data_IF_892996649680
#
_entry.id   IF_892996649680
#
_cell.length_a   1.000
_cell.length_b   1.000
_cell.length_c   1.000
_cell.angle_alpha   90.00
_cell.angle_beta   90.00
_cell.angle_gamma   90.00
#
_symmetry.space_group_name_H-M   'P 1'
#
loop_
_entity.id
_entity.type
_entity.pdbx_description
1 polymer ?
#
# COMPACT_ATOMS: atom_id res chain seq x y z
N UNK A 1 -9.11 -15.99 -1.28
CA UNK A 1 -9.78 -15.14 -0.76
C UNK A 1 -11.57 -15.01 -1.92
N UNK A 2 -12.17 -15.23 -0.78
CA UNK A 2 -13.70 -15.70 -1.85
C UNK A 2 -13.99 -13.85 -2.19
N UNK A 3 -13.92 -13.99 -3.57
CA UNK A 3 -14.16 -12.28 -4.34
C UNK A 3 -13.23 -11.51 -5.08
N UNK A 4 -12.14 -12.79 -5.39
CA UNK A 4 -10.80 -12.05 -6.32
C UNK A 4 -10.86 -12.80 -7.34
N UNK A 5 -11.10 -12.77 -8.74
CA UNK A 5 -10.93 -13.26 -10.10
C UNK A 5 -8.96 -13.82 -10.39
N UNK A 6 -8.58 -14.39 -10.86
CA UNK A 6 -7.22 -14.55 -11.30
C UNK A 6 -6.92 -14.40 -12.87
N UNK A 7 -6.09 -13.55 -13.04
CA UNK A 7 -6.10 -12.72 -14.64
C UNK A 7 -4.87 -13.54 -14.96
N UNK A 8 -3.39 -13.59 -14.10
CA UNK A 8 -2.69 -13.89 -15.21
C UNK A 8 -1.50 -14.71 -13.92
N UNK A 9 -0.67 -15.41 -14.48
CA UNK A 9 0.38 -15.93 -13.75
C UNK A 9 2.11 -15.31 -14.61
N UNK A 10 2.61 -14.05 -13.68
CA UNK A 10 3.57 -13.55 -14.74
C UNK A 10 4.84 -13.83 -13.53
N UNK A 11 6.08 -14.00 -14.47
CA UNK A 11 7.22 -14.53 -13.02
C UNK A 11 6.77 -15.26 -12.19
N UNK A 12 6.13 -16.58 -12.34
CA UNK A 12 5.40 -17.34 -11.31
C UNK A 12 4.71 -16.91 -10.55
N UNK A 13 4.22 -15.56 -10.06
CA UNK A 13 3.40 -14.87 -9.07
C UNK A 13 2.04 -14.67 -10.19
N UNK A 14 1.03 -15.71 -9.18
CA UNK A 14 -0.49 -14.89 -9.75
C UNK A 14 -0.87 -13.56 -9.68
N UNK A 15 -1.53 -13.10 -10.63
CA UNK A 15 -1.93 -11.84 -10.24
C UNK A 15 -3.35 -12.07 -10.20
N UNK A 16 -4.47 -10.97 -9.18
CA UNK A 16 -5.85 -11.18 -8.85
C UNK A 16 -6.09 -9.72 -8.98
N UNK A 17 -7.46 -9.85 -9.46
CA UNK A 17 -8.22 -8.69 -9.51
C UNK A 17 -9.34 -8.77 -8.49
N UNK A 18 -9.14 -8.30 -7.19
CA UNK A 18 -10.65 -8.34 -6.73
C UNK A 18 -11.91 -7.68 -7.16
N UNK A 19 -13.03 -7.95 -7.28
CA UNK A 19 -13.94 -7.78 -7.25
C UNK A 19 -14.90 -5.80 -7.46
N UNK A 20 -14.01 -5.77 -6.50
CA UNK A 20 -14.16 -4.04 -5.92
C UNK A 20 -13.53 -3.23 -6.93
N UNK A 21 -12.92 -3.53 -8.13
CA UNK A 21 -11.98 -3.16 -8.86
C UNK A 21 -13.20 -2.66 -9.49
N UNK A 22 -14.21 -3.25 -9.99
CA UNK A 22 -15.17 -2.88 -10.97
C UNK A 22 -15.92 -1.02 -10.46
N UNK A 23 -15.53 -1.10 -9.00
CA UNK A 23 -16.23 0.43 -8.43
C UNK A 23 -14.70 1.46 -9.49
N UNK A 24 -13.95 1.45 -9.94
CA UNK A 24 -12.65 1.79 -10.27
C UNK A 24 -13.71 2.30 -12.45
N UNK A 25 -14.37 1.62 -12.63
CA UNK A 25 -14.78 1.68 -14.29
C UNK A 25 -16.09 2.44 -13.39
N UNK A 26 -16.80 1.78 -12.87
CA UNK A 26 -18.24 2.95 -12.38
C UNK A 26 -17.91 4.74 -12.32
N UNK A 27 -16.65 4.62 -11.49
CA UNK A 27 -15.98 5.85 -11.50
C UNK A 27 -16.02 6.65 -12.13
N UNK A 28 -14.89 5.52 -13.61
CA UNK A 28 -14.69 6.41 -14.68
C UNK A 28 -16.16 6.99 -15.53
N UNK A 29 -17.50 5.96 -15.56
CA UNK A 29 -18.22 6.49 -16.52
C UNK A 29 -18.75 7.50 -15.67
N UNK A 30 -19.17 7.97 -14.24
CA UNK A 30 -19.34 8.56 -13.51
C UNK A 30 -18.48 10.02 -14.00
N UNK A 31 -17.70 10.18 -13.66
CA UNK A 31 -16.58 11.39 -13.87
C UNK A 31 -16.82 11.62 -16.30
N UNK A 32 -16.58 10.13 -16.19
CA UNK A 32 -17.84 10.63 -17.97
C UNK A 32 -18.85 11.24 -17.82
N UNK A 33 -19.60 11.35 -17.56
CA UNK A 33 -20.93 11.53 -17.81
C UNK A 33 -20.93 12.91 -16.83
N UNK A 34 -20.32 13.17 -15.48
CA UNK A 34 -19.88 14.88 -15.02
C UNK A 34 -19.87 16.07 -15.83
N UNK A 35 -18.55 15.03 -16.67
CA UNK A 35 -17.80 15.79 -17.56
C UNK A 35 -18.15 16.35 -18.97
N UNK A 36 -18.89 15.46 -19.04
CA UNK A 36 -19.70 15.39 -20.82
C UNK A 36 -19.10 15.11 -21.67
N UNK A 37 -18.10 13.93 -21.14
CA UNK A 37 -16.92 13.74 -22.03
C UNK A 37 -18.06 12.65 -23.31
N UNK A 38 -17.78 12.68 -24.24
CA UNK A 38 -18.08 11.20 -25.12
C UNK A 38 -17.91 10.36 -25.19
N UNK A 39 -18.16 9.32 -25.97
CA UNK A 39 -17.53 7.78 -25.81
C UNK A 39 -16.39 7.72 -25.60
N UNK A 40 -15.89 8.47 -26.72
CA UNK A 40 -13.96 7.98 -27.02
C UNK A 40 -13.41 8.74 -25.25
N UNK A 41 -13.55 9.49 -25.35
CA UNK A 41 -12.67 10.51 -23.80
C UNK A 41 -13.33 9.33 -22.78
N UNK A 42 -14.61 9.07 -22.57
CA UNK A 42 -14.84 8.04 -21.69
C UNK A 42 -13.98 6.23 -22.09
N UNK A 43 -13.62 6.63 -22.84
CA UNK A 43 -12.94 5.24 -23.02
C UNK A 43 -11.53 5.52 -22.94
N UNK A 44 -10.99 6.70 -23.65
CA UNK A 44 -9.57 6.82 -22.85
C UNK A 44 -9.43 7.57 -21.50
N UNK A 45 -10.17 7.80 -20.63
CA UNK A 45 -10.07 7.60 -19.01
C UNK A 45 -10.06 6.07 -18.33
N UNK A 46 -11.13 5.19 -19.22
CA UNK A 46 -10.92 4.14 -18.61
C UNK A 46 -9.40 3.25 -18.98
N UNK A 47 -8.58 3.85 -20.34
CA UNK A 47 -7.84 3.07 -20.24
C UNK A 47 -6.07 3.83 -19.65
N UNK A 48 -6.40 5.11 -19.10
CA UNK A 48 -5.75 5.76 -18.31
C UNK A 48 -5.78 5.04 -17.03
N UNK A 49 -6.71 5.09 -16.57
CA UNK A 49 -7.00 3.75 -14.91
C UNK A 49 -6.35 2.47 -15.33
N UNK A 50 -5.64 1.63 -16.60
CA UNK A 50 -5.90 0.57 -16.76
C UNK A 50 -4.35 0.85 -16.96
N UNK A 51 -3.88 1.66 -17.37
CA UNK A 51 -2.61 1.84 -17.54
C UNK A 51 -2.03 2.40 -16.01
N UNK A 52 -2.11 3.29 -15.57
CA UNK A 52 -2.22 2.95 -14.20
C UNK A 52 -1.90 2.26 -13.63
N UNK A 53 -3.07 1.32 -13.07
CA UNK A 53 -2.86 0.27 -12.22
C UNK A 53 -1.91 -1.13 -12.59
N UNK A 54 -1.76 -0.91 -14.63
CA UNK A 54 -0.53 -1.43 -14.73
C UNK A 54 0.80 -0.68 -13.95
N UNK A 55 0.84 0.22 -13.76
CA UNK A 55 2.03 1.03 -13.35
C UNK A 55 1.92 0.34 -11.81
N UNK A 56 0.93 0.49 -10.96
CA UNK A 56 0.93 -0.08 -9.46
C UNK A 56 1.29 -1.59 -9.61
N UNK A 57 0.91 -2.51 -10.29
CA UNK A 57 1.56 -3.63 -10.92
C UNK A 57 2.83 -3.80 -10.89
N UNK A 58 3.32 -3.11 -11.21
CA UNK A 58 4.63 -3.41 -11.78
C UNK A 58 5.35 -2.62 -10.46
N UNK A 59 5.04 -1.90 -9.95
CA UNK A 59 5.45 -1.47 -8.15
C UNK A 59 5.68 -2.55 -7.28
N UNK A 60 4.41 -3.17 -7.60
CA UNK A 60 4.48 -4.88 -6.46
C UNK A 60 5.21 -5.60 -7.42
N UNK A 61 5.45 -6.33 -8.45
CA UNK A 61 6.38 -6.66 -8.57
C UNK A 61 8.08 -6.12 -8.57
N UNK A 62 8.54 -4.82 -8.55
CA UNK A 62 9.75 -4.35 -7.56
C UNK A 62 10.12 -5.01 -6.87
N UNK A 63 8.89 -5.03 -5.83
CA UNK A 63 9.00 -5.37 -4.38
C UNK A 63 9.22 -7.10 -4.63
N UNK A 64 7.95 -7.45 -5.11
CA UNK A 64 7.79 -9.23 -5.30
C UNK A 64 9.34 -10.09 -5.90
N UNK A 65 9.45 -9.14 -6.93
CA UNK A 65 11.08 -10.15 -7.39
C UNK A 65 12.34 -9.87 -6.53
N UNK A 66 12.63 -8.33 -5.89
CA UNK A 66 13.64 -8.13 -5.10
C UNK A 66 13.58 -9.26 -3.67
N UNK A 67 12.09 -9.42 -3.60
CA UNK A 67 11.73 -9.95 -1.85
C UNK A 67 12.53 -11.13 -2.34
N UNK A 68 12.43 -12.05 -3.55
CA UNK A 68 12.43 -12.84 -4.19
C UNK A 68 14.09 -13.82 -4.00
N UNK A 69 14.86 -12.54 -4.41
CA UNK A 69 16.45 -12.55 -4.31
C UNK A 69 16.90 -12.84 -2.73
N UNK A 70 15.94 -12.85 -1.71
CA UNK A 70 16.47 -12.71 -0.28
C UNK A 70 15.70 -14.37 -0.45
N UNK A 71 15.00 -14.88 -0.90
CA UNK A 71 14.18 -15.97 -0.04
C UNK A 71 13.31 -15.74 0.12
N UNK A 72 12.59 -14.83 -0.22
CA UNK A 72 10.91 -14.98 0.44
C UNK A 72 10.24 -14.93 -1.05
N UNK A 73 9.39 -15.78 -1.10
CA UNK A 73 8.48 -15.72 -1.54
C UNK A 73 6.86 -15.04 -1.82
N UNK A 74 6.55 -14.81 -2.56
CA UNK A 74 5.40 -13.88 -3.02
C UNK A 74 4.03 -15.05 -3.38
N UNK A 75 3.14 -15.51 -2.90
CA UNK A 75 1.96 -15.90 -2.81
C UNK A 75 1.14 -15.57 -4.15
N UNK A 76 1.07 -13.92 -3.87
CA UNK A 76 -0.13 -13.69 -5.27
C UNK A 76 0.07 -11.94 -5.13
N UNK A 77 -0.63 -11.81 -6.65
CA UNK A 77 -0.69 -9.63 -5.84
C UNK A 77 -1.99 -9.60 -6.60
N UNK A 78 -2.72 -8.95 -5.52
CA UNK A 78 -3.81 -8.54 -5.69
C UNK A 78 -4.24 -6.94 -5.58
N UNK A 79 -4.80 -6.84 -6.60
CA UNK A 79 -5.10 -5.76 -7.28
C UNK A 79 -6.65 -4.84 -6.78
N UNK A 80 -6.60 -3.64 -5.85
CA UNK A 80 -8.18 -3.73 -5.78
C UNK A 80 -7.61 -1.63 -5.70
N UNK A 81 -9.36 -1.15 -5.85
CA UNK A 81 -9.18 -0.05 -6.06
C UNK A 81 -8.38 1.37 -5.47
N UNK A 82 -7.87 0.76 -4.16
CA UNK A 82 -6.62 1.30 -3.39
C UNK A 82 -5.33 1.60 -3.44
N UNK A 83 -4.85 -0.18 -4.45
CA UNK A 83 -3.90 -0.07 -5.14
C UNK A 83 -3.67 -1.61 -5.08
N UNK A 84 -2.63 -1.94 -5.11
CA UNK A 84 -1.72 -3.33 -5.72
C UNK A 84 -1.53 -3.60 -3.54
N UNK A 85 -1.41 -5.33 -3.85
CA UNK A 85 -0.79 -5.46 -2.79
C UNK A 85 -0.47 -7.08 -2.69
N UNK A 86 1.09 -6.72 -2.58
CA UNK A 86 1.97 -8.01 -2.99
C UNK A 86 1.54 -9.18 -1.49
N UNK A 87 1.00 -10.29 -1.16
CA UNK A 87 1.16 -11.07 -0.37
C UNK A 87 3.00 -11.59 -0.43
N UNK A 88 3.51 -11.29 0.40
CA UNK A 88 4.53 -11.89 1.14
C UNK A 88 4.76 -13.31 2.00
N UNK A 89 5.72 -14.05 1.73
CA UNK A 89 5.14 -15.07 2.63
C UNK A 89 5.34 -14.25 4.15
N UNK A 90 6.76 -13.26 4.46
CA UNK A 90 7.46 -12.72 5.15
C UNK A 90 8.20 -11.33 4.75
N UNK A 91 8.52 -10.37 5.79
CA UNK A 91 9.40 -9.46 4.71
C UNK A 91 10.60 -9.92 5.61
N UNK A 92 12.21 -10.12 4.90
CA UNK A 92 13.00 -10.21 5.36
C UNK A 92 13.51 -9.49 6.95
N UNK A 93 13.88 -10.36 7.93
CA UNK A 93 14.59 -9.59 9.12
C UNK A 93 15.61 -8.70 8.99
N UNK A 94 16.64 -9.19 8.04
CA UNK A 94 17.89 -8.30 7.82
C UNK A 94 18.01 -6.68 7.02
N UNK A 95 17.73 -5.82 8.32
CA UNK A 95 17.76 -4.43 8.07
C UNK A 95 17.93 -3.87 6.42
N UNK A 96 19.04 -4.62 6.54
CA UNK A 96 19.44 -4.00 4.79
C UNK A 96 18.73 -5.07 3.88
N UNK A 97 18.05 -5.96 4.07
CA UNK A 97 17.43 -6.91 3.07
C UNK A 97 15.86 -5.96 2.77
N UNK A 98 15.13 -5.73 3.97
CA UNK A 98 13.89 -5.23 4.08
C UNK A 98 14.50 -3.73 3.22
N UNK A 99 14.98 -2.80 3.83
CA UNK A 99 15.50 -1.71 2.83
C UNK A 99 15.74 -2.15 1.27
N UNK A 100 16.29 -2.77 0.68
CA UNK A 100 16.30 -3.01 -0.54
C UNK A 100 15.18 -3.63 -1.20
N UNK A 101 14.42 -4.26 -0.46
CA UNK A 101 12.72 -4.77 -1.16
C UNK A 101 11.87 -3.59 -0.88
N UNK A 102 11.97 -2.56 0.35
CA UNK A 102 11.26 -1.64 0.15
C UNK A 102 11.21 -0.49 -0.75
N UNK A 103 12.39 -0.14 -1.25
CA UNK A 103 12.83 1.01 -2.09
C UNK A 103 12.72 0.45 -3.26
N UNK A 104 12.46 -1.40 -3.75
CA UNK A 104 12.25 -1.20 -5.26
C UNK A 104 11.30 -1.00 -5.67
N UNK A 105 10.09 -1.17 -5.14
CA UNK A 105 8.41 -0.67 -6.08
C UNK A 105 8.68 0.99 -6.66
N UNK A 106 9.13 2.15 -5.18
CA UNK A 106 9.18 3.38 -6.21
C UNK A 106 9.99 3.72 -6.70
N UNK A 107 11.33 2.63 -6.97
CA UNK A 107 12.27 2.55 -8.44
C UNK A 107 12.00 2.37 -9.36
N UNK A 108 10.79 1.56 -8.92
CA UNK A 108 10.10 0.87 -10.60
C UNK A 108 9.20 1.86 -11.33
N UNK A 109 8.54 2.84 -9.99
CA UNK A 109 7.93 4.14 -10.22
C UNK A 109 8.74 5.35 -10.86
N UNK A 110 9.91 5.24 -10.79
CA UNK A 110 10.65 6.25 -11.29
C UNK A 110 11.51 5.65 -12.13
N UNK A 111 11.71 5.23 -12.76
CA UNK A 111 12.08 4.13 -14.05
C UNK A 111 11.00 4.41 -14.89
N UNK A 112 9.32 3.97 -14.69
CA UNK A 112 8.24 4.24 -16.05
C UNK A 112 8.43 6.17 -15.71
N UNK A 113 8.64 6.73 -14.72
CA UNK A 113 8.21 8.23 -15.07
C UNK A 113 9.36 8.49 -16.16
N UNK A 114 10.55 8.13 -15.42
CA UNK A 114 11.56 8.75 -16.72
C UNK A 114 11.75 8.20 -18.08
N UNK A 115 10.66 6.64 -18.71
CA UNK A 115 10.22 6.58 -20.14
C UNK A 115 9.36 7.03 -20.14
N UNK A 116 8.31 7.17 -19.78
CA UNK A 116 7.34 8.36 -20.25
C UNK A 116 7.51 9.37 -20.43
N UNK A 117 8.34 10.34 -19.60
CA UNK A 117 8.64 11.27 -19.91
C UNK A 117 9.49 11.28 -21.05
N UNK A 118 10.97 11.09 -21.49
CA UNK A 118 11.46 10.31 -22.53
C UNK A 118 10.59 10.19 -23.87
N UNK A 119 9.46 9.42 -23.71
CA UNK A 119 7.99 9.42 -24.64
C UNK A 119 7.28 10.55 -24.97
N UNK A 120 7.02 11.22 -23.92
CA UNK A 120 6.79 12.17 -23.85
C UNK A 120 7.42 13.76 -24.95
N UNK A 121 8.72 13.45 -24.34
CA UNK A 121 9.53 14.38 -25.08
C UNK A 121 9.81 14.20 -26.61
N UNK A 122 9.71 13.18 -27.42
CA UNK A 122 9.59 12.64 -28.54
C UNK A 122 8.44 12.76 -28.98
N UNK A 123 6.82 12.88 -28.55
CA UNK A 123 5.53 13.46 -28.47
C UNK A 123 4.84 14.79 -28.74
N UNK A 124 5.60 15.39 -28.06
CA UNK A 124 5.08 16.49 -27.71
C UNK A 124 5.81 17.71 -28.74
N UNK A 125 5.30 18.49 -29.43
CA UNK A 125 5.77 19.62 -29.85
C UNK A 125 6.09 20.94 -28.60
N UNK A 126 6.46 22.21 -29.00
CA UNK A 126 6.61 23.40 -28.13
C UNK A 126 5.60 23.64 -27.09
N UNK A 127 4.22 23.84 -28.11
CA UNK A 127 3.29 23.93 -27.46
C UNK A 127 2.58 23.36 -26.82
N UNK A 128 2.64 22.10 -26.33
CA UNK A 128 2.22 21.23 -25.55
C UNK A 128 2.86 20.91 -24.47
N UNK A 129 4.12 20.96 -24.48
CA UNK A 129 5.09 21.12 -23.86
C UNK A 129 4.64 22.32 -22.64
N UNK A 130 4.83 23.33 -23.22
CA UNK A 130 4.14 24.03 -22.00
C UNK A 130 2.54 23.89 -20.75
N UNK A 131 1.47 23.05 -21.40
CA UNK A 131 1.08 22.11 -21.29
C UNK A 131 1.21 21.25 -20.13
N UNK A 132 2.42 20.23 -19.96
CA UNK A 132 3.03 19.55 -19.51
C UNK A 132 3.51 20.35 -18.24
N UNK A 133 4.32 21.13 -18.40
CA UNK A 133 4.99 22.11 -17.25
C UNK A 133 3.73 22.33 -16.44
N UNK A 134 2.76 22.95 -17.15
CA UNK A 134 1.50 23.66 -16.62
C UNK A 134 0.91 22.35 -15.42
N UNK A 135 0.50 21.19 -16.14
CA UNK A 135 0.40 20.11 -15.42
C UNK A 135 0.83 19.42 -14.42
N UNK A 136 2.07 18.96 -14.31
CA UNK A 136 3.06 19.29 -13.31
C UNK A 136 3.53 20.29 -12.15
N UNK A 137 3.34 21.59 -12.50
CA UNK A 137 3.15 22.60 -11.39
C UNK A 137 1.95 22.70 -10.42
N UNK A 138 0.25 21.89 -11.16
CA UNK A 138 -1.05 22.21 -10.85
C UNK A 138 -0.75 20.63 -10.10
N UNK A 139 -0.43 19.91 -10.01
CA UNK A 139 -0.46 18.53 -9.42
C UNK A 139 0.18 18.53 -7.65
N UNK A 140 1.22 19.66 -7.46
CA UNK A 140 2.14 20.18 -6.37
C UNK A 140 1.75 21.66 -5.91
N UNK A 141 1.02 22.37 -6.81
CA UNK A 141 0.21 23.57 -6.31
C UNK A 141 -0.86 22.90 -5.12
N UNK A 142 -1.03 23.31 -3.44
CA UNK A 142 -2.14 22.99 -3.03
C UNK A 142 -3.09 23.86 -3.57
N UNK A 143 -2.99 25.20 -4.22
CA UNK A 143 -4.22 26.03 -4.44
C UNK A 143 -4.96 25.63 -5.60
N UNK A 144 -5.81 24.88 -5.26
CA UNK A 144 -7.34 24.90 -6.36
C UNK A 144 -7.26 25.98 -7.13
N UNK A 145 -6.79 26.22 -8.44
CA UNK A 145 -6.75 27.04 -9.53
C UNK A 145 -7.78 26.88 -10.48
N UNK A 146 -9.01 27.42 -10.43
CA UNK A 146 -10.30 27.12 -11.90
C UNK A 146 -9.15 27.21 -13.01
N UNK A 147 -7.74 27.64 -13.35
CA UNK A 147 -7.39 27.48 -14.34
C UNK A 147 -7.18 26.61 -15.62
N UNK A 148 -7.95 25.65 -15.23
CA UNK A 148 -7.64 24.27 -15.91
C UNK A 148 -8.12 24.46 -17.16
N UNK A 149 -9.44 24.77 -17.30
CA UNK A 149 -10.48 25.39 -18.20
C UNK A 149 -10.08 25.89 -18.90
N UNK A 150 -9.54 26.80 -19.09
CA UNK A 150 -8.04 28.30 -19.46
C UNK A 150 -7.42 28.03 -20.18
N UNK A 151 -6.32 27.07 -19.64
CA UNK A 151 -5.36 26.28 -20.28
C UNK A 151 -5.09 25.44 -21.28
N UNK A 152 -7.18 24.20 -21.02
CA UNK A 152 -7.19 23.40 -22.08
C UNK A 152 -7.64 24.14 -23.08
N UNK A 153 -8.20 25.76 -23.12
CA UNK A 153 -8.91 26.14 -23.83
C UNK A 153 -7.78 26.64 -25.18
N UNK A 154 -6.77 27.89 -24.16
CA UNK A 154 -5.32 28.16 -25.01
C UNK A 154 -4.65 27.28 -25.54
N UNK A 155 -4.66 25.70 -24.93
CA UNK A 155 -3.70 24.69 -25.51
C UNK A 155 -4.20 23.93 -26.71
N UNK A 156 -5.75 24.11 -26.86
CA UNK A 156 -6.34 23.51 -27.48
C UNK A 156 -6.66 21.62 -27.27
N UNK A 157 -6.35 21.35 -25.90
CA UNK A 157 -6.26 20.22 -25.70
C UNK A 157 -7.26 20.34 -24.93
N UNK A 158 -8.15 19.03 -26.12
CA UNK A 158 -8.92 18.18 -25.23
C UNK A 158 -8.71 17.04 -24.45
N UNK A 159 -9.66 17.07 -23.12
CA UNK A 159 -9.75 15.68 -22.28
C UNK A 159 -9.37 14.37 -22.81
N UNK A 160 -8.85 13.92 -23.75
CA UNK A 160 -8.96 13.00 -24.35
C UNK A 160 -7.82 12.36 -25.21
N UNK A 161 -7.47 11.17 -25.37
CA UNK A 161 -6.45 10.89 -26.27
C UNK A 161 -5.13 11.13 -25.78
N UNK A 162 -4.16 10.10 -26.03
CA UNK A 162 -3.01 9.65 -25.59
C UNK A 162 -2.00 11.09 -24.71
N UNK A 163 -2.32 12.37 -25.75
CA UNK A 163 -1.71 13.36 -25.48
C UNK A 163 -1.99 14.03 -24.24
N UNK A 164 -3.01 13.67 -23.65
CA UNK A 164 -3.45 14.29 -22.77
C UNK A 164 -3.56 12.99 -21.53
N UNK A 165 -3.05 12.02 -21.59
CA UNK A 165 -2.86 11.46 -20.57
C UNK A 165 -1.65 10.81 -20.33
N UNK A 166 -0.45 11.20 -21.22
CA UNK A 166 0.54 10.42 -21.19
C UNK A 166 1.09 11.96 -19.65
N UNK A 167 1.17 13.53 -19.43
CA UNK A 167 1.59 13.64 -19.01
C UNK A 167 0.92 13.53 -17.56
N UNK A 168 -0.46 13.00 -17.59
CA UNK A 168 -0.95 12.71 -16.58
C UNK A 168 -0.54 12.07 -15.50
N UNK A 169 -0.12 10.41 -16.67
CA UNK A 169 0.27 9.29 -16.18
C UNK A 169 1.85 9.06 -15.55
N UNK A 170 3.13 10.45 -16.26
CA UNK A 170 4.22 10.82 -15.57
C UNK A 170 3.91 11.18 -14.07
N UNK A 171 2.90 12.02 -13.87
CA UNK A 171 2.88 12.89 -12.74
C UNK A 171 1.87 12.52 -11.66
N UNK A 172 1.42 11.18 -12.07
CA UNK A 172 0.87 10.13 -11.34
C UNK A 172 1.78 9.68 -10.77
N UNK A 173 2.79 8.69 -11.74
CA UNK A 173 3.92 8.24 -11.31
C UNK A 173 4.82 8.78 -9.95
N UNK A 174 4.84 10.21 -10.42
CA UNK A 174 5.80 10.85 -9.58
C UNK A 174 5.29 10.99 -8.12
N UNK A 175 3.71 11.61 -8.06
CA UNK A 175 3.09 11.46 -6.63
C UNK A 175 3.05 9.84 -6.25
N UNK A 176 2.90 8.46 -6.74
CA UNK A 176 3.21 7.95 -6.21
C UNK A 176 4.32 7.28 -5.39
N UNK A 177 5.68 8.19 -6.61
CA UNK A 177 6.97 7.65 -5.47
C UNK A 177 7.01 8.93 -4.35
N UNK A 178 6.72 9.72 -4.17
CA UNK A 178 6.47 10.89 -3.02
C UNK A 178 5.88 10.48 -2.09
N UNK A 179 4.33 9.73 -1.92
CA UNK A 179 3.18 9.52 -1.59
C UNK A 179 4.08 7.97 -1.03
N UNK A 180 4.56 7.17 -1.53
CA UNK A 180 5.57 5.79 -1.28
C UNK A 180 6.25 6.17 0.19
N UNK A 181 7.40 6.74 -0.37
CA UNK A 181 8.58 7.87 0.03
C UNK A 181 7.95 8.42 1.61
N UNK A 182 6.82 8.61 1.85
CA UNK A 182 6.25 9.08 2.87
C UNK A 182 6.79 8.16 4.53
N UNK A 183 7.39 8.63 5.33
CA UNK A 183 7.87 7.99 6.72
C UNK A 183 6.98 7.50 7.40
N UNK A 184 5.55 6.50 7.16
CA UNK A 184 4.65 6.40 7.71
C UNK A 184 4.09 4.84 7.15
N UNK A 185 4.04 4.14 7.84
CA UNK A 185 3.17 3.15 7.88
C UNK A 185 1.38 3.29 7.02
N UNK A 186 0.92 2.41 6.13
CA UNK A 186 1.31 1.34 5.49
C UNK A 186 2.24 1.97 4.33
N UNK A 187 2.91 2.60 4.02
CA UNK A 187 3.63 3.39 2.64
C UNK A 187 5.00 2.62 2.77
N UNK A 188 5.92 2.45 1.92
CA UNK A 188 7.07 1.88 1.53
C UNK A 188 8.11 2.47 2.53
N UNK A 189 8.34 3.99 2.44
CA UNK A 189 8.80 4.67 3.07
C UNK A 189 8.40 4.51 4.74
N UNK A 190 7.84 4.06 5.21
CA UNK A 190 7.38 4.22 6.43
C UNK A 190 7.99 2.38 7.01
N UNK A 191 8.70 1.48 5.74
CA UNK A 191 9.42 0.13 5.58
C UNK A 191 10.95 0.74 5.67
N UNK A 192 11.34 2.01 4.79
CA UNK A 192 12.69 2.45 4.50
C UNK A 192 13.09 2.56 5.92
N UNK A 193 12.66 3.99 6.85
CA UNK A 193 12.51 4.80 7.64
C UNK A 193 13.03 3.64 8.77
N UNK A 194 12.17 2.47 8.86
CA UNK A 194 12.23 1.46 9.83
C UNK A 194 13.47 0.79 9.83
N UNK A 195 13.86 0.21 8.75
CA UNK A 195 14.98 -0.12 8.69
C UNK A 195 16.26 0.73 7.96
N UNK A 196 16.32 1.75 8.24
CA UNK A 196 17.43 2.09 8.58
C UNK A 196 17.79 2.65 10.05
N UNK A 197 16.49 2.72 10.53
CA UNK A 197 16.67 3.03 12.02
C UNK A 197 17.16 1.27 13.26
N UNK A 198 16.33 0.36 12.49
CA UNK A 198 16.11 -0.88 12.59
C UNK A 198 18.36 -1.66 12.48
N UNK A 199 18.98 -0.79 11.42
CA UNK A 199 20.95 -1.55 11.35
C UNK A 199 21.09 -0.75 12.94
N UNK A 200 20.36 0.42 13.83
CA UNK A 200 21.28 0.81 14.72
C UNK A 200 20.81 0.34 16.08
N UNK A 201 18.99 0.36 15.92
CA UNK A 201 18.59 0.29 17.29
C UNK A 201 17.59 -1.12 17.37
N UNK A 202 17.72 -1.91 16.42
CA UNK A 202 16.71 -3.12 16.67
C UNK A 202 15.62 -2.92 16.00
N UNK A 203 15.01 -4.06 15.27
CA UNK A 203 13.71 -3.64 14.54
C UNK A 203 12.48 -3.44 15.49
N UNK A 204 12.41 -3.59 16.72
CA UNK A 204 11.61 -3.52 17.74
C UNK A 204 11.12 -2.02 18.16
N UNK A 205 12.49 -1.28 18.62
CA UNK A 205 12.26 0.41 18.44
C UNK A 205 12.68 0.93 17.37
N UNK A 206 12.99 0.40 16.24
CA UNK A 206 12.92 1.14 15.19
C UNK A 206 11.44 1.01 14.29
N UNK A 207 10.87 0.30 14.69
CA UNK A 207 9.23 -0.17 14.45
C UNK A 207 7.97 1.22 15.39
N UNK A 208 8.94 1.06 16.58
CA UNK A 208 8.02 2.17 17.11
C UNK A 208 8.14 3.55 17.09
N UNK A 209 9.32 4.02 16.62
CA UNK A 209 9.58 5.41 16.04
C UNK A 209 8.78 5.72 14.75
N UNK A 210 9.20 4.61 14.06
CA UNK A 210 8.71 4.84 12.57
C UNK A 210 6.79 4.51 12.47
N UNK A 211 6.38 3.94 13.53
CA UNK A 211 4.90 4.14 14.12
C UNK A 211 4.43 5.16 14.97
N UNK A 212 5.18 6.11 15.60
CA UNK A 212 5.17 6.83 16.15
C UNK A 212 4.79 8.54 15.25
N UNK A 213 6.19 8.79 14.26
CA UNK A 213 6.11 9.37 13.11
C UNK A 213 5.36 9.04 12.65
N UNK A 214 4.82 7.97 11.63
CA UNK A 214 3.73 7.84 11.06
C UNK A 214 2.38 8.25 11.50
N UNK A 215 2.12 7.95 12.85
CA UNK A 215 0.52 8.49 13.73
C UNK A 215 0.86 10.15 13.80
N UNK A 216 2.05 10.77 13.72
CA UNK A 216 2.48 12.19 13.61
C UNK A 216 1.92 12.75 12.75
N UNK A 217 2.50 12.56 11.17
CA UNK A 217 1.60 12.33 10.38
C UNK A 217 0.54 12.91 9.81
N UNK A 218 0.03 11.17 10.39
CA UNK A 218 -1.43 10.84 9.66
C UNK A 218 -2.31 11.83 10.69
N UNK A 219 -2.12 12.63 12.00
CA UNK A 219 -2.86 13.35 13.03
C UNK A 219 -2.86 14.60 11.94
N UNK A 220 -1.51 15.08 11.78
CA UNK A 220 -1.45 16.47 10.50
C UNK A 220 -2.22 16.12 9.45
N UNK A 221 -2.43 15.23 8.84
CA UNK A 221 -2.87 15.01 7.55
C UNK A 221 -4.86 15.26 8.15
N UNK A 222 -5.29 14.39 9.36
CA UNK A 222 -6.67 14.54 9.93
C UNK A 222 -6.77 16.29 10.18
N UNK A 223 -5.89 16.91 11.02
CA UNK A 223 -6.56 17.94 11.12
C UNK A 223 -6.33 19.05 10.09
N UNK A 224 -5.46 18.84 8.87
CA UNK A 224 -5.29 19.74 7.92
C UNK A 224 -6.78 19.65 7.19
N UNK A 225 -6.91 18.45 6.94
CA UNK A 225 -7.95 17.82 6.18
C UNK A 225 -9.15 18.12 6.42
N UNK A 226 -9.54 18.07 7.45
CA UNK A 226 -10.94 18.92 8.19
C UNK A 226 -10.97 20.21 7.88
N UNK A 227 -9.82 21.24 8.27
CA UNK A 227 -9.31 22.51 8.46
C UNK A 227 -10.29 22.94 6.90
N UNK A 228 -9.14 22.78 5.66
CA UNK A 228 -9.30 22.91 4.37
C UNK A 228 -10.67 22.17 3.36
N UNK A 229 -11.66 21.49 5.01
CA UNK A 229 -12.65 20.64 4.11
C UNK A 229 -12.36 19.46 2.97
N UNK A 230 -11.30 19.22 2.93
CA UNK A 230 -10.50 18.28 2.38
C UNK A 230 -10.62 16.58 3.08
N UNK A 231 -11.86 16.24 2.76
CA UNK A 231 -12.49 15.07 3.66
C UNK A 231 -11.78 13.69 3.67
N UNK A 232 -11.40 13.57 1.79
CA UNK A 232 -10.46 12.28 1.45
C UNK A 232 -9.03 12.65 2.37
N UNK A 233 -8.61 13.88 2.41
CA UNK A 233 -6.57 13.77 3.12
C UNK A 233 -7.46 13.27 4.56
N UNK A 234 -8.60 13.74 5.29
CA UNK A 234 -8.63 13.52 6.17
C UNK A 234 -9.05 11.86 6.74
N UNK A 235 -9.71 11.25 5.91
CA UNK A 235 -9.69 9.98 5.56
C UNK A 235 -8.40 8.75 5.35
N UNK A 236 -7.31 9.38 4.80
CA UNK A 236 -6.19 8.93 4.18
C UNK A 236 -5.43 8.56 5.82
N UNK A 237 -5.37 10.32 6.35
CA UNK A 237 -4.97 10.76 7.60
C UNK A 237 -5.52 9.21 8.65
N UNK A 238 -6.56 9.36 9.08
CA UNK A 238 -7.32 8.26 9.60
C UNK A 238 -7.07 6.54 9.31
N UNK A 239 -6.68 6.14 8.14
CA UNK A 239 -5.87 4.70 7.54
C UNK A 239 -4.54 5.21 8.07
N UNK A 240 -3.80 5.59 7.70
CA UNK A 240 -2.43 6.02 8.21
C UNK A 240 -2.35 5.68 9.50
N UNK A 241 -2.83 6.49 10.46
CA UNK A 241 -3.06 6.00 11.62
C UNK A 241 -3.56 4.63 12.41
N UNK A 242 -3.92 4.14 11.85
CA UNK A 242 -4.86 2.90 11.96
C UNK A 242 -3.39 1.59 11.72
N UNK A 243 -3.28 1.73 10.75
CA UNK A 243 -2.30 0.88 9.59
C UNK A 243 -1.22 0.92 10.76
N UNK A 244 -0.54 2.24 11.18
CA UNK A 244 0.80 2.35 11.90
C UNK A 244 0.67 2.14 13.01
N UNK A 245 -0.58 2.11 13.82
CA UNK A 245 -0.69 1.17 15.12
C UNK A 245 -0.73 -0.01 15.42
N UNK A 246 -1.33 -0.57 14.05
CA UNK A 246 -1.66 -2.17 13.44
C UNK A 246 -0.43 -2.77 13.53
N UNK A 247 1.01 -2.21 12.72
CA UNK A 247 2.36 -2.60 12.27
C UNK A 247 3.16 -2.51 13.68
N UNK A 248 2.84 -1.99 14.48
CA UNK A 248 3.53 -1.50 15.94
C UNK A 248 3.10 -2.40 16.56
N UNK A 249 1.58 -2.98 16.81
CA UNK A 249 1.02 -4.03 17.48
C UNK A 249 1.48 -5.65 17.68
N UNK A 250 1.57 -5.72 15.75
CA UNK A 250 2.35 -6.83 15.71
C UNK A 250 3.89 -7.72 15.57
N UNK A 251 4.30 -6.22 15.35
CA UNK A 251 6.02 -5.99 16.07
C UNK A 251 6.03 -6.80 16.96
N UNK A 252 5.64 -6.33 18.55
CA UNK A 252 5.39 -6.32 19.33
C UNK A 252 4.97 -7.70 20.00
N UNK A 253 3.87 -8.28 18.96
CA UNK A 253 3.39 -9.53 19.40
C UNK A 253 4.48 -10.85 18.53
N UNK A 254 5.34 -10.72 17.30
CA UNK A 254 6.11 -11.28 17.06
C UNK A 254 6.87 -11.65 17.74
N UNK A 255 7.64 -10.05 18.36
CA UNK A 255 8.59 -10.30 19.98
C UNK A 255 8.15 -10.88 20.66
N UNK A 256 7.06 -10.81 21.27
CA UNK A 256 6.35 -11.33 22.18
C UNK A 256 7.05 -12.99 22.14
N UNK A 257 6.03 -13.30 21.23
CA UNK A 257 6.08 -15.02 21.08
C UNK A 257 7.48 -15.49 20.68
N UNK A 258 8.28 -15.10 20.44
CA UNK A 258 9.87 -15.21 19.98
C UNK A 258 10.45 -15.17 21.59
N UNK A 259 9.77 -14.56 22.45
CA UNK A 259 10.85 -14.94 23.64
C UNK A 259 9.77 -16.35 24.30
N UNK A 260 9.08 -16.52 24.24
CA UNK A 260 8.22 -17.95 24.93
C UNK A 260 8.66 -19.16 23.85
N UNK A 261 9.05 -20.26 24.44
CA UNK A 261 8.81 -20.83 23.88
C UNK A 261 7.61 -21.78 24.37
N UNK A 262 6.89 -23.05 23.65
CA UNK A 262 6.09 -23.59 23.95
C UNK A 262 5.77 -24.63 25.47
N UNK A 263 7.34 -24.89 25.63
CA UNK A 263 7.40 -25.55 27.05
C UNK A 263 6.80 -24.61 27.93
N UNK A 264 7.44 -23.06 27.80
CA UNK A 264 6.62 -21.84 28.75
C UNK A 264 5.55 -21.99 28.94
N UNK A 265 4.70 -22.46 28.03
CA UNK A 265 3.08 -22.40 28.49
C UNK A 265 2.61 -23.54 28.82
N UNK A 266 3.34 -24.53 28.82
CA UNK A 266 2.82 -25.72 29.34
C UNK A 266 2.88 -25.72 31.11
N UNK A 267 1.80 -25.85 31.68
CA UNK A 267 1.83 -26.10 33.18
C UNK A 267 2.42 -27.42 33.38
N UNK A 268 3.73 -27.28 34.22
CA UNK A 268 5.00 -28.12 34.42
C UNK A 268 3.91 -28.75 35.65
N UNK A 269 3.09 -28.57 35.57
CA UNK A 269 1.90 -29.63 37.12
C UNK A 269 0.66 -29.60 36.42
N UNK A 270 0.72 -31.18 36.09
CA UNK A 270 -1.04 -31.18 36.00
C UNK A 270 -1.01 -32.82 36.51
N UNK A 271 -1.79 -33.12 37.23
CA UNK A 271 -2.70 -33.91 38.56
C UNK A 271 -3.17 -35.03 36.73
N UNK A 272 -2.41 -36.41 37.40
CA UNK A 272 -2.65 -37.11 36.06
C UNK A 272 -3.85 -38.12 37.51
N UNK A 273 -4.97 -38.54 36.23
CA UNK A 273 -5.87 -39.49 37.13
C UNK A 273 -5.38 -40.42 36.78
N UNK A 274 -5.83 -41.97 37.69
CA UNK A 274 -5.22 -43.23 36.93
C UNK A 274 -6.50 -43.68 36.83
N UNK A 275 -6.91 -44.54 36.37
CA UNK A 275 -8.22 -45.50 35.68
C UNK A 275 -8.88 -45.50 36.54
N UNK A 276 -8.11 -45.88 37.67
CA UNK A 276 -9.17 -46.52 39.07
C UNK A 276 -9.21 -45.28 40.39
N UNK A 277 -8.72 -44.03 39.64
CA UNK A 277 -9.15 -43.06 40.69
C UNK A 277 -10.34 -42.92 41.12
N UNK A 278 -11.25 -42.72 42.20
CA UNK A 278 -12.59 -42.12 41.87
C UNK A 278 -12.83 -40.94 41.55
N UNK A 279 -14.13 -41.05 41.09
CA UNK A 279 -14.87 -39.94 40.31
C UNK A 279 -14.70 -38.82 41.75
N UNK A 280 -15.05 -38.65 42.68
CA UNK A 280 -15.18 -37.73 43.64
C UNK A 280 -13.52 -36.65 43.69
N UNK A 281 -12.52 -37.65 42.86
CA UNK A 281 -11.23 -36.84 43.35
C UNK A 281 -11.30 -35.80 42.46
N UNK A 282 -11.69 -36.60 40.98
CA UNK A 282 -11.71 -35.41 39.97
C UNK A 282 -12.52 -34.35 40.35
N UNK A 283 -13.77 -34.77 40.75
CA UNK A 283 -14.65 -33.32 41.04
C UNK A 283 -14.17 -32.61 42.18
N UNK A 284 -13.09 -32.81 43.10
CA UNK A 284 -12.39 -32.23 43.98
C UNK A 284 -11.47 -31.36 43.70
N UNK A 285 -10.56 -31.90 42.35
CA UNK A 285 -9.79 -31.10 42.13
C UNK A 285 -10.26 -30.10 41.17
N UNK A 286 -11.07 -30.52 40.54
CA UNK A 286 -11.82 -29.08 39.40
C UNK A 286 -12.60 -27.83 40.50
N UNK A 287 -13.31 -28.47 41.82
CA UNK A 287 -13.77 -27.55 42.77
C UNK A 287 -12.84 -26.29 43.15
N UNK A 288 -11.51 -26.84 43.33
CA UNK A 288 -10.31 -25.91 43.91
C UNK A 288 -10.23 -25.12 43.16
N UNK A 289 -10.70 -25.38 42.00
CA UNK A 289 -9.99 -24.52 40.89
C UNK A 289 -9.15 -24.53 40.12
N UNK A 290 -8.12 -25.47 40.39
CA UNK A 290 -6.46 -25.25 40.28
C UNK A 290 -6.38 -26.37 38.93
N UNK A 291 -7.27 -27.16 38.32
CA UNK A 291 -6.78 -27.52 36.94
C UNK A 291 -8.89 -27.61 36.30
N UNK A 292 -8.57 -27.78 35.24
CA UNK A 292 -9.92 -28.24 33.81
C UNK A 292 -10.27 -28.85 33.17
N UNK A 293 -8.74 -29.76 33.20
CA UNK A 293 -8.41 -30.70 32.07
C UNK A 293 -7.49 -31.99 32.65
N UNK A 294 -8.08 -32.98 32.60
CA UNK A 294 -6.83 -33.95 33.13
C UNK A 294 -6.57 -34.83 32.15
N UNK A 295 -5.05 -35.40 32.45
CA UNK A 295 -4.35 -36.48 31.27
C UNK A 295 -4.56 -37.52 31.93
#
# INVERSE_FOLDING_TARGET
MRGSLRLFTWFGIPVHLHWSFGLIFLYALWIGYENSLDLMGTLWLMGFFIALFACVLLHEYGHALTARRYGVNTHDIILTPIGGIARLEKMPEKPVQEFVVAIAGPLVNVAIAILLFGVSMLVFQEERWEFFKWFLQQQFSFAGSDETGQVLEETGMQPSGLLFYLPVLVATNIGLVLFNLIPAFPMDGGRIFRSLLAMKWGRLRATQWAAWLGQAIAVVFIVYGLWVNAFTLALVGFFVFTTARSENSMVRLDDFLKRYKAKDLIRPQFTRLQGNDWMQTAVALLQQGLERHFL
#
